data_IF_656157264273
#
_entry.id   IF_656157264273
#
_cell.length_a   1.000
_cell.length_b   1.000
_cell.length_c   1.000
_cell.angle_alpha   90.00
_cell.angle_beta   90.00
_cell.angle_gamma   90.00
#
_symmetry.space_group_name_H-M   'P 1'
#
loop_
_entity.id
_entity.type
_entity.pdbx_description
1 polymer ?
#
# COMPACT_ATOMS: atom_id res chain seq x y z
N UNK A 1 36.66 -2.05 4.50
CA UNK A 1 37.85 -1.54 4.11
C UNK A 1 37.72 -0.48 3.58
N UNK A 2 37.15 0.31 2.87
CA UNK A 2 37.17 1.35 2.55
C UNK A 2 37.87 2.62 3.65
N UNK A 3 36.91 2.33 4.55
CA UNK A 3 37.45 2.41 6.16
C UNK A 3 38.57 2.82 6.85
N UNK A 4 39.36 1.78 6.44
CA UNK A 4 40.75 1.55 6.60
C UNK A 4 40.97 0.81 8.17
N UNK A 5 40.06 0.29 8.54
CA UNK A 5 40.20 -1.01 9.32
C UNK A 5 40.18 -2.05 9.55
N UNK A 6 40.75 -2.56 8.06
CA UNK A 6 40.51 -3.82 7.59
C UNK A 6 38.97 -4.72 8.45
N UNK A 7 38.03 -3.42 7.83
CA UNK A 7 37.28 -4.54 7.94
C UNK A 7 36.44 -4.87 8.97
N UNK A 8 37.19 -4.41 10.66
CA UNK A 8 36.57 -4.56 11.91
C UNK A 8 35.63 -3.57 12.43
N UNK A 9 35.02 -2.60 11.70
CA UNK A 9 34.35 -1.43 12.00
C UNK A 9 32.65 -1.82 11.44
N UNK A 10 31.86 -1.10 12.39
CA UNK A 10 30.22 -1.53 11.46
C UNK A 10 29.98 -2.04 12.24
N UNK A 11 28.46 -2.67 12.07
CA UNK A 11 27.60 -4.06 12.49
C UNK A 11 28.32 -5.51 11.75
N UNK A 12 27.96 -6.18 12.50
CA UNK A 12 28.20 -7.79 11.92
C UNK A 12 26.53 -8.05 11.46
N UNK A 13 25.70 -7.85 12.04
CA UNK A 13 24.29 -8.28 11.79
C UNK A 13 23.32 -7.41 11.54
N UNK A 14 23.26 -7.52 9.89
CA UNK A 14 22.50 -6.35 8.88
C UNK A 14 21.21 -6.75 9.12
N UNK A 15 20.57 -8.04 8.82
CA UNK A 15 19.39 -8.59 8.59
C UNK A 15 19.36 -8.30 7.12
N UNK A 16 20.11 -8.42 6.57
CA UNK A 16 19.98 -7.91 5.24
C UNK A 16 20.42 -9.18 4.40
N UNK A 17 19.64 -8.86 2.75
CA UNK A 17 19.78 -9.80 1.86
C UNK A 17 19.91 -9.54 0.18
N UNK A 18 21.29 -9.92 0.08
CA UNK A 18 22.04 -9.53 -1.43
C UNK A 18 20.74 -9.72 -2.64
N UNK A 19 19.49 -10.77 -2.48
CA UNK A 19 18.48 -11.30 -3.26
C UNK A 19 19.45 -12.17 -4.37
N UNK A 20 20.44 -12.84 -4.04
CA UNK A 20 20.67 -13.80 -4.78
C UNK A 20 22.23 -13.89 -5.26
N UNK A 21 22.48 -12.23 -5.64
CA UNK A 21 24.03 -12.18 -5.80
C UNK A 21 24.22 -10.98 -5.20
N UNK A 22 26.04 -11.32 -4.61
CA UNK A 22 26.49 -10.06 -3.66
C UNK A 22 26.81 -8.97 -4.29
N UNK A 23 26.77 -7.50 -4.27
CA UNK A 23 27.14 -6.09 -4.97
C UNK A 23 26.32 -5.87 -6.30
N UNK A 24 27.06 -5.19 -7.17
CA UNK A 24 26.07 -5.23 -8.68
C UNK A 24 26.26 -6.33 -9.11
N UNK A 25 24.77 -6.55 -10.25
CA UNK A 25 24.58 -7.50 -11.28
C UNK A 25 23.98 -6.73 -12.39
N UNK A 26 24.06 -7.72 -13.53
CA UNK A 26 22.83 -7.46 -14.52
C UNK A 26 21.83 -8.52 -14.80
N UNK A 27 21.48 -9.33 -14.14
CA UNK A 27 20.92 -10.17 -13.71
C UNK A 27 19.05 -9.37 -13.35
N UNK A 28 18.31 -9.45 -14.95
CA UNK A 28 17.14 -8.79 -14.92
C UNK A 28 16.70 -9.77 -13.61
N UNK A 29 16.17 -10.39 -12.95
CA UNK A 29 15.71 -11.29 -11.87
C UNK A 29 15.86 -10.65 -10.66
N UNK A 30 17.47 -10.73 -10.37
CA UNK A 30 17.64 -10.41 -9.46
C UNK A 30 17.41 -8.25 -9.23
N UNK A 31 17.81 -7.82 -10.02
CA UNK A 31 17.20 -6.76 -10.27
C UNK A 31 16.04 -5.95 -10.06
N UNK A 32 14.93 -6.67 -10.80
CA UNK A 32 13.44 -6.79 -10.33
C UNK A 32 13.00 -7.20 -8.75
N UNK A 33 13.66 -7.88 -7.87
CA UNK A 33 13.92 -8.55 -6.88
C UNK A 33 14.30 -7.54 -5.95
N UNK A 34 15.44 -6.99 -6.12
CA UNK A 34 15.70 -5.95 -5.40
C UNK A 34 15.15 -4.67 -5.30
N UNK A 35 14.25 -4.27 -6.73
CA UNK A 35 13.57 -2.68 -6.65
C UNK A 35 12.09 -3.08 -6.13
N UNK A 36 11.89 -4.71 -6.26
CA UNK A 36 10.42 -4.54 -5.03
C UNK A 36 10.68 -4.67 -3.92
N UNK A 37 12.11 -5.60 -3.50
CA UNK A 37 12.05 -5.14 -2.26
C UNK A 37 12.40 -4.06 -1.60
N UNK A 38 13.11 -2.58 -2.34
CA UNK A 38 13.06 -1.57 -1.78
C UNK A 38 11.48 -0.67 -1.78
N UNK A 39 11.00 -0.99 -2.91
CA UNK A 39 9.10 -0.68 -2.48
C UNK A 39 8.36 -1.18 -1.53
N UNK A 40 9.25 -2.60 -1.17
CA UNK A 40 8.47 -3.39 0.26
C UNK A 40 8.43 -2.31 1.49
N UNK A 41 9.73 -2.14 1.52
CA UNK A 41 9.96 -1.59 2.71
C UNK A 41 9.51 -0.40 2.98
N UNK A 42 10.05 0.76 1.89
CA UNK A 42 9.18 2.03 1.32
C UNK A 42 7.44 2.12 2.16
N UNK A 43 7.26 0.88 1.28
CA UNK A 43 5.46 1.05 1.55
C UNK A 43 5.18 0.43 2.95
N UNK A 44 5.86 -0.55 3.78
CA UNK A 44 5.59 -1.01 5.10
C UNK A 44 5.77 0.14 6.05
N UNK A 45 7.37 1.06 5.67
CA UNK A 45 7.22 1.79 6.82
C UNK A 45 6.14 3.25 6.77
N UNK A 46 5.74 3.53 5.25
CA UNK A 46 4.66 4.78 5.61
C UNK A 46 3.32 4.43 5.30
N UNK A 47 3.09 2.70 5.06
CA UNK A 47 1.71 2.20 5.79
C UNK A 47 1.68 1.50 7.34
N UNK A 48 2.63 2.03 7.95
CA UNK A 48 2.75 1.44 9.48
C UNK A 48 2.56 2.49 10.26
N UNK A 49 1.27 2.48 11.56
CA UNK A 49 1.44 3.20 12.73
C UNK A 49 2.36 3.76 13.05
N UNK A 50 2.45 4.97 13.32
CA UNK A 50 3.47 6.38 13.93
C UNK A 50 3.81 7.51 13.33
N UNK A 51 5.10 7.60 12.98
CA UNK A 51 6.15 8.58 12.69
C UNK A 51 7.13 8.39 11.89
N UNK A 52 6.67 8.08 10.25
CA UNK A 52 7.25 7.45 9.37
C UNK A 52 8.97 8.54 9.53
N UNK A 53 10.72 7.75 9.29
CA UNK A 53 11.61 8.53 9.06
C UNK A 53 12.33 7.55 8.25
N UNK A 54 12.56 8.21 7.10
CA UNK A 54 13.45 8.28 5.95
C UNK A 54 14.17 8.52 5.46
N UNK A 55 15.52 7.75 5.60
CA UNK A 55 16.99 8.03 5.11
C UNK A 55 17.07 8.81 3.90
N UNK A 56 18.17 9.58 3.88
CA UNK A 56 18.20 10.71 2.56
C UNK A 56 18.85 9.91 1.90
N UNK A 57 17.99 9.86 0.28
CA UNK A 57 18.99 9.09 -0.71
C UNK A 57 17.76 7.52 -1.08
N UNK A 58 17.58 7.07 -0.04
CA UNK A 58 16.80 5.93 -0.09
C UNK A 58 15.27 5.84 -1.05
N UNK A 59 15.09 7.28 -1.26
CA UNK A 59 14.04 7.43 -2.50
C UNK A 59 14.83 7.31 -3.63
N UNK A 60 15.71 7.80 -4.03
CA UNK A 60 16.47 7.30 -5.35
C UNK A 60 17.38 6.11 -5.53
N UNK A 61 17.57 5.24 -4.17
CA UNK A 61 18.53 4.31 -4.77
C UNK A 61 19.76 4.35 -4.21
N UNK A 62 19.94 5.64 -3.63
CA UNK A 62 21.20 5.32 -2.98
C UNK A 62 21.96 4.22 -2.45
N UNK A 63 23.18 4.29 -2.94
CA UNK A 63 24.37 3.16 -2.69
C UNK A 63 25.63 3.57 -1.80
N UNK A 64 26.04 2.98 -0.96
CA UNK A 64 27.23 3.25 -0.10
C UNK A 64 28.34 1.91 -0.33
N UNK A 65 27.58 1.42 -1.36
CA UNK A 65 29.03 0.09 -1.91
C UNK A 65 28.84 -0.83 -1.12
N UNK A 66 27.98 -1.13 0.15
CA UNK A 66 28.13 -1.66 0.59
C UNK A 66 28.65 -1.94 2.43
N UNK A 67 29.07 -0.55 2.11
CA UNK A 67 30.21 -0.06 3.30
C UNK A 67 28.50 0.47 4.48
N UNK A 68 28.38 -0.37 5.38
CA UNK A 68 27.48 -0.13 6.76
C UNK A 68 27.75 1.11 7.36
N UNK A 69 28.72 1.38 7.00
CA UNK A 69 29.69 1.99 8.21
C UNK A 69 30.45 3.59 8.11
N UNK A 70 30.04 3.72 7.11
CA UNK A 70 30.75 5.38 6.18
C UNK A 70 31.50 6.16 7.09
N UNK A 71 31.37 6.60 8.29
CA UNK A 71 31.45 7.77 8.89
C UNK A 71 33.01 8.72 8.76
N UNK A 72 33.69 7.58 8.21
CA UNK A 72 34.91 8.43 8.15
C UNK A 72 35.16 8.71 6.29
N UNK A 73 34.32 8.59 5.44
CA UNK A 73 34.31 8.74 4.18
C UNK A 73 33.79 9.78 3.83
N UNK A 74 34.42 10.97 3.14
CA UNK A 74 34.24 12.32 2.73
C UNK A 74 34.30 11.99 1.22
N UNK A 75 33.40 11.64 0.67
CA UNK A 75 33.64 11.19 -0.94
C UNK A 75 32.61 10.76 -1.54
N UNK A 76 32.59 10.09 -2.48
CA UNK A 76 31.24 9.81 -3.58
C UNK A 76 30.50 7.96 -3.15
N UNK A 77 31.13 7.26 -2.33
CA UNK A 77 30.55 6.75 -1.39
C UNK A 77 29.93 6.99 -0.23
N UNK A 78 29.69 8.56 0.23
CA UNK A 78 29.26 9.39 1.10
C UNK A 78 27.68 10.21 0.63
N UNK A 79 28.07 10.87 -0.91
CA UNK A 79 27.94 11.85 -1.16
C UNK A 79 26.27 11.25 -2.16
N UNK A 80 25.43 12.08 -2.03
CA UNK A 80 24.05 12.03 -2.54
C UNK A 80 24.32 12.29 -4.21
N UNK A 81 24.68 11.55 -5.02
CA UNK A 81 24.32 11.50 -6.57
C UNK A 81 22.60 11.36 -6.95
N UNK A 82 22.91 12.93 -7.39
CA UNK A 82 21.53 13.25 -8.25
C UNK A 82 21.35 12.76 -9.64
N UNK A 83 22.25 12.13 -10.37
CA UNK A 83 22.08 11.92 -11.51
C UNK A 83 21.75 10.69 -11.63
N UNK A 84 20.39 10.45 -11.29
CA UNK A 84 19.44 9.79 -11.60
C UNK A 84 19.12 9.64 -12.95
N UNK A 85 19.75 7.88 -13.20
CA UNK A 85 18.99 7.06 -13.82
C UNK A 85 17.45 6.65 -13.90
N UNK A 86 16.90 5.87 -15.21
CA UNK A 86 15.47 5.15 -15.38
C UNK A 86 14.79 5.11 -13.52
N UNK A 87 15.86 3.90 -13.04
CA UNK A 87 15.13 3.54 -11.83
C UNK A 87 15.27 4.11 -10.62
N UNK A 88 16.30 5.13 -10.32
CA UNK A 88 16.29 6.17 -9.42
C UNK A 88 14.82 7.07 -9.85
N UNK A 89 14.86 7.73 -11.04
CA UNK A 89 13.50 8.66 -11.06
C UNK A 89 11.91 7.47 -10.79
N UNK A 90 11.92 6.48 -10.95
CA UNK A 90 10.82 5.52 -10.95
C UNK A 90 11.03 5.44 -9.59
N UNK A 91 11.28 5.01 -8.83
CA UNK A 91 11.77 5.13 -7.04
C UNK A 91 11.42 6.26 -6.93
N UNK A 92 11.45 7.45 -7.24
CA UNK A 92 11.59 8.57 -6.40
C UNK A 92 10.02 8.76 -7.01
N UNK A 93 9.57 9.03 -7.82
CA UNK A 93 8.32 8.69 -8.27
C UNK A 93 7.17 8.35 -6.93
N UNK A 94 7.45 6.59 -7.45
CA UNK A 94 6.81 5.74 -5.95
C UNK A 94 6.73 6.23 -4.63
N UNK A 95 8.07 6.86 -4.00
CA UNK A 95 8.05 7.55 -2.84
C UNK A 95 7.37 8.42 -2.60
N UNK A 96 7.29 9.58 -3.42
CA UNK A 96 6.39 10.68 -3.94
C UNK A 96 4.97 10.48 -3.31
N UNK A 97 4.83 9.08 -4.43
CA UNK A 97 2.91 8.47 -4.36
C UNK A 97 2.99 8.02 -2.98
N UNK A 98 3.69 7.43 -2.32
CA UNK A 98 3.59 6.93 -1.01
C UNK A 98 3.07 7.86 -0.15
N UNK A 99 4.01 9.04 -0.38
CA UNK A 99 3.79 10.14 0.61
C UNK A 99 2.27 10.97 0.63
N UNK A 100 2.77 11.41 -0.78
CA UNK A 100 1.04 12.10 -1.43
C UNK A 100 -0.07 11.79 -1.44
N UNK A 101 -0.01 10.91 -1.72
CA UNK A 101 -1.25 9.76 -2.26
C UNK A 101 -1.78 9.08 -1.32
N UNK A 102 -0.85 8.73 -0.50
CA UNK A 102 -1.55 7.16 0.70
C UNK A 102 -1.08 8.19 2.22
N UNK A 103 0.31 8.44 2.68
CA UNK A 103 0.33 8.68 3.89
C UNK A 103 -0.75 10.30 4.19
N UNK A 104 -0.07 11.11 3.45
CA UNK A 104 -0.80 12.69 4.32
C UNK A 104 -2.52 12.55 3.92
N UNK A 105 -2.70 11.60 2.79
CA UNK A 105 -4.02 11.47 2.23
C UNK A 105 -5.26 10.32 3.17
N UNK A 106 -4.81 9.61 3.71
CA UNK A 106 -5.36 8.98 4.93
C UNK A 106 -5.22 9.19 6.17
N UNK A 107 -6.17 9.45 7.01
CA UNK A 107 -5.86 9.64 8.27
C UNK A 107 -6.03 8.61 8.81
N UNK A 108 -6.23 7.28 8.66
CA UNK A 108 -6.36 5.91 9.23
C UNK A 108 -5.01 5.54 9.48
N UNK A 109 -3.73 6.24 8.62
CA UNK A 109 -2.45 5.76 8.61
C UNK A 109 -1.79 6.70 9.91
N UNK A 110 -2.77 7.65 9.91
CA UNK A 110 -2.04 8.69 11.28
C UNK A 110 -2.50 8.94 12.31
N UNK A 111 -2.91 8.20 12.98
CA UNK A 111 -3.38 7.92 14.15
C UNK A 111 -2.83 8.66 15.57
N UNK A 112 -3.42 8.90 16.26
CA UNK A 112 -3.10 9.68 17.46
C UNK A 112 -3.05 8.53 18.59
N UNK A 113 -4.01 7.27 17.85
CA UNK A 113 -4.32 6.59 19.62
C UNK A 113 -4.06 5.16 18.85
N UNK A 114 -4.02 4.17 19.33
CA UNK A 114 -3.71 2.86 19.02
C UNK A 114 -5.34 2.10 18.76
N UNK A 115 -4.98 1.24 17.92
CA UNK A 115 -6.06 0.25 17.36
C UNK A 115 -6.36 -0.63 18.43
N UNK A 116 -8.09 -0.70 18.61
CA UNK A 116 -8.33 -1.55 19.81
C UNK A 116 -9.12 -3.49 19.12
N UNK A 117 -8.77 -3.00 18.44
CA UNK A 117 -9.12 -4.58 17.40
C UNK A 117 -11.04 -4.84 18.13
N UNK A 118 -11.63 -3.94 18.14
CA UNK A 118 -12.88 -4.22 18.63
C UNK A 118 -13.83 -3.36 17.56
N UNK A 119 -15.07 -3.55 17.97
CA UNK A 119 -16.19 -2.34 17.50
C UNK A 119 -16.38 -1.13 17.83
N UNK A 120 -16.20 0.18 17.29
CA UNK A 120 -16.08 1.43 17.87
C UNK A 120 -17.72 1.77 17.75
N UNK A 121 -18.22 2.63 18.36
CA UNK A 121 -19.62 2.85 18.16
C UNK A 121 -19.99 4.00 16.88
N UNK A 122 -20.94 3.33 16.12
CA UNK A 122 -20.93 4.19 14.65
C UNK A 122 -20.15 3.19 13.54
N UNK A 123 -19.53 2.15 14.10
CA UNK A 123 -18.52 1.83 12.58
C UNK A 123 -19.57 0.60 12.50
N UNK A 124 -19.00 0.13 11.37
CA UNK A 124 -19.84 -1.44 10.37
C UNK A 124 -19.27 -2.09 11.28
N UNK A 125 -17.93 -2.08 11.69
CA UNK A 125 -16.89 -3.78 11.89
C UNK A 125 -16.09 -2.88 13.36
N UNK A 126 -15.33 -4.05 13.38
CA UNK A 126 -13.66 -3.57 14.29
C UNK A 126 -13.04 -2.57 13.85
N UNK A 127 -12.38 -1.75 14.50
CA UNK A 127 -11.25 -0.28 13.54
C UNK A 127 -10.07 -1.26 13.32
N UNK A 128 -9.90 -2.31 13.51
CA UNK A 128 -8.28 -3.25 12.83
C UNK A 128 -8.99 -5.03 12.83
N UNK A 129 -8.60 -5.36 11.87
CA UNK A 129 -8.93 -7.19 11.71
C UNK A 129 -7.51 -7.73 10.81
N UNK A 130 -7.37 -8.24 11.32
CA UNK A 130 -6.39 -9.17 10.43
C UNK A 130 -6.83 -10.24 10.16
N UNK A 131 -6.76 -11.04 8.48
CA UNK A 131 -6.60 -11.78 7.95
C UNK A 131 -5.78 -12.86 7.49
N UNK A 132 -5.79 -14.06 7.60
CA UNK A 132 -4.95 -15.23 6.60
C UNK A 132 -5.54 -15.21 5.54
N UNK A 133 -4.47 -15.35 3.91
CA UNK A 133 -5.16 -15.54 2.84
C UNK A 133 -6.09 -16.18 2.43
N UNK A 134 -7.18 -17.22 3.43
CA UNK A 134 -8.07 -17.25 2.88
C UNK A 134 -9.41 -16.87 2.96
N UNK A 135 -9.03 -15.59 3.64
CA UNK A 135 -9.97 -14.51 4.07
C UNK A 135 -11.15 -14.19 5.36
N UNK A 136 -10.18 -15.50 6.06
CA UNK A 136 -10.68 -15.63 8.04
C UNK A 136 -10.05 -14.63 8.51
N UNK A 137 -10.52 -14.23 9.58
CA UNK A 137 -10.02 -13.51 10.57
C UNK A 137 -8.52 -14.64 11.19
N UNK A 138 -7.11 -13.99 11.66
CA UNK A 138 -6.55 -14.87 12.14
C UNK A 138 -6.74 -15.09 13.49
N UNK A 139 -6.48 -16.17 14.00
CA UNK A 139 -6.55 -16.95 15.48
C UNK A 139 -5.26 -17.05 16.22
N UNK A 140 -5.43 -17.22 17.26
CA UNK A 140 -4.30 -17.44 18.71
C UNK A 140 -3.49 -18.30 17.71
N UNK A 141 -3.93 -19.94 17.04
CA UNK A 141 -3.02 -20.65 16.72
C UNK A 141 -2.05 -19.93 15.65
N UNK A 142 -2.85 -19.27 14.46
CA UNK A 142 -2.28 -18.75 13.45
C UNK A 142 -1.22 -17.61 13.45
N UNK A 143 -1.75 -16.76 15.08
CA UNK A 143 -0.45 -15.64 15.24
C UNK A 143 1.01 -16.53 15.93
N UNK A 144 0.19 -17.57 16.55
CA UNK A 144 1.40 -18.83 17.10
C UNK A 144 2.45 -19.24 16.26
N UNK A 145 1.84 -19.58 14.86
CA UNK A 145 2.62 -20.17 13.96
C UNK A 145 3.50 -19.58 13.54
N UNK A 146 5.04 -19.97 13.55
CA UNK A 146 6.00 -20.02 13.36
C UNK A 146 6.29 -19.95 11.69
N UNK A 147 5.62 -20.50 10.96
CA UNK A 147 5.25 -20.51 9.20
C UNK A 147 4.45 -19.48 8.70
N UNK A 148 4.10 -18.66 9.42
CA UNK A 148 3.19 -17.31 8.90
C UNK A 148 4.46 -16.26 8.46
N UNK A 149 4.15 -16.29 7.24
CA UNK A 149 4.66 -15.29 6.21
C UNK A 149 3.55 -14.09 5.45
N UNK A 150 2.15 -14.76 5.30
CA UNK A 150 1.23 -13.92 4.07
C UNK A 150 0.44 -13.26 5.75
N UNK A 151 -0.14 -12.15 5.31
CA UNK A 151 -0.94 -11.59 6.14
C UNK A 151 -2.14 -10.73 5.27
N UNK A 152 -3.02 -10.18 6.05
CA UNK A 152 -3.92 -9.59 5.51
C UNK A 152 -4.28 -7.95 6.51
N UNK A 153 -4.14 -6.67 6.47
CA UNK A 153 -4.32 -6.37 7.57
C UNK A 153 -6.00 -5.56 7.17
N UNK A 154 -6.72 -4.98 7.25
CA UNK A 154 -7.88 -4.21 7.25
C UNK A 154 -8.10 -3.16 8.16
N UNK A 155 -7.94 -1.79 7.60
CA UNK A 155 -7.92 -0.80 8.72
C UNK A 155 -9.04 -0.12 8.40
N UNK A 156 -9.99 0.04 9.52
CA UNK A 156 -11.35 0.63 9.15
C UNK A 156 -11.76 2.39 9.29
N UNK A 157 -11.42 3.22 8.30
CA UNK A 157 -11.75 4.24 8.27
C UNK A 157 -13.09 5.22 8.31
N UNK A 158 -13.63 4.61 9.07
CA UNK A 158 -15.31 4.64 9.36
C UNK A 158 -15.48 4.54 10.75
N UNK A 159 -14.43 3.91 11.61
CA UNK A 159 -13.97 3.74 12.94
C UNK A 159 -13.04 4.60 13.36
N UNK A 160 -12.57 5.75 13.37
CA UNK A 160 -11.71 6.48 13.80
C UNK A 160 -12.17 7.70 14.81
N UNK A 161 -11.72 7.12 16.13
CA UNK A 161 -12.62 7.74 17.34
C UNK A 161 -11.50 8.99 17.50
N UNK A 162 -11.72 9.88 16.65
CA UNK A 162 -10.81 10.65 16.67
C UNK A 162 -11.49 12.39 16.41
N UNK A 163 -10.98 13.34 16.70
CA UNK A 163 -11.45 14.54 16.33
C UNK A 163 -10.17 15.51 15.66
N UNK A 164 -10.64 16.75 15.07
CA UNK A 164 -9.19 17.69 14.83
C UNK A 164 -9.35 18.61 15.58
N UNK A 165 -8.25 20.03 15.70
CA UNK A 165 -8.31 20.82 15.99
C UNK A 165 -9.48 21.62 16.33
N UNK A 166 -10.75 21.71 15.65
CA UNK A 166 -11.35 22.26 15.94
C UNK A 166 -12.81 21.48 16.48
N UNK A 167 -12.61 20.21 16.63
CA UNK A 167 -13.61 19.04 17.31
C UNK A 167 -14.67 18.79 16.27
N UNK A 168 -14.18 18.17 14.91
CA UNK A 168 -15.01 18.02 13.91
C UNK A 168 -14.41 16.39 13.51
N UNK A 169 -15.39 15.61 13.78
CA UNK A 169 -15.22 13.96 13.57
C UNK A 169 -14.21 13.51 12.52
N UNK A 170 -12.73 13.07 12.28
CA UNK A 170 -12.08 12.67 11.45
C UNK A 170 -12.82 11.21 10.58
N UNK A 171 -12.89 11.26 9.77
CA UNK A 171 -13.33 9.86 8.99
C UNK A 171 -12.48 9.50 8.03
N UNK A 172 -12.24 8.44 7.44
CA UNK A 172 -11.38 7.94 6.14
C UNK A 172 -11.95 6.99 5.31
N UNK A 173 -11.76 6.78 4.15
CA UNK A 173 -11.79 5.13 3.29
C UNK A 173 -11.52 4.22 4.17
N UNK A 174 -12.01 3.13 4.22
CA UNK A 174 -11.78 1.31 5.01
C UNK A 174 -10.20 1.48 3.93
N UNK A 175 -8.91 1.12 4.33
CA UNK A 175 -8.09 0.31 3.94
C UNK A 175 -7.60 -1.21 3.77
N UNK A 176 -7.35 -2.10 3.03
CA UNK A 176 -6.68 -3.74 3.05
C UNK A 176 -5.34 -3.60 2.70
N UNK A 177 -4.68 -3.68 3.39
CA UNK A 177 -3.21 -4.10 3.03
C UNK A 177 -2.96 -5.06 2.82
N UNK A 178 -2.17 -6.27 1.92
CA UNK A 178 -1.90 -7.49 1.65
C UNK A 178 -0.39 -7.23 1.79
N UNK A 179 -0.01 -8.62 2.65
CA UNK A 179 1.75 -8.72 2.87
C UNK A 179 1.72 -10.13 2.76
N UNK A 180 2.71 -10.38 1.31
CA UNK A 180 3.61 -11.39 1.02
C UNK A 180 4.43 -11.35 1.33
N UNK A 181 5.43 -11.79 2.56
CA UNK A 181 6.48 -12.40 2.61
C UNK A 181 7.19 -13.94 2.60
N UNK A 182 6.24 -14.64 1.74
CA UNK A 182 6.48 -15.81 1.29
C UNK A 182 7.14 -15.61 -0.12
N UNK A 183 7.87 -16.78 -0.82
CA UNK A 183 8.59 -16.61 -1.99
C UNK A 183 8.32 -16.73 -3.59
N UNK A 184 6.98 -17.91 -3.20
CA UNK A 184 5.61 -17.92 -4.58
C UNK A 184 4.83 -16.90 -4.21
N UNK A 185 3.68 -16.85 -4.83
CA UNK A 185 2.47 -16.23 -5.17
C UNK A 185 1.56 -16.36 -4.54
N UNK A 186 0.77 -16.16 -3.49
CA UNK A 186 -0.66 -16.72 -3.01
C UNK A 186 -1.82 -15.63 -3.39
N UNK A 187 -2.89 -16.39 -3.44
CA UNK A 187 -3.92 -16.15 -3.59
C UNK A 187 -4.49 -15.64 -2.23
N UNK A 188 -5.25 -14.10 -2.24
CA UNK A 188 -5.89 -13.77 -1.00
C UNK A 188 -7.27 -13.64 -1.26
N UNK A 189 -8.14 -14.36 -0.69
CA UNK A 189 -9.55 -13.86 -0.83
C UNK A 189 -9.47 -12.18 0.03
N UNK A 190 -10.30 -11.62 -0.88
CA UNK A 190 -10.60 -10.24 -0.46
C UNK A 190 -12.02 -9.94 0.23
N UNK A 191 -11.98 -9.41 1.60
CA UNK A 191 -12.69 -9.53 2.74
C UNK A 191 -14.34 -9.11 2.08
N UNK A 192 -15.40 -9.78 2.35
CA UNK A 192 -16.37 -9.86 1.89
C UNK A 192 -16.96 -8.17 2.57
N UNK A 193 -18.23 -7.62 1.87
CA UNK A 193 -18.66 -5.91 2.00
C UNK A 193 -20.06 -6.46 1.41
N UNK A 194 -20.42 -4.94 2.00
CA UNK A 194 -22.31 -4.90 1.12
C UNK A 194 -22.05 -4.75 -0.43
N UNK A 195 -22.80 -5.60 -0.77
CA UNK A 195 -23.30 -5.77 -2.17
C UNK A 195 -22.78 -4.49 -3.19
N UNK A 196 -22.68 -3.57 -3.14
CA UNK A 196 -22.28 -2.19 -3.53
C UNK A 196 -21.04 -1.95 -3.44
N UNK A 197 -20.54 -2.21 -2.49
CA UNK A 197 -18.94 -1.92 -2.34
C UNK A 197 -17.91 -2.57 -3.30
N UNK A 198 -16.55 -2.05 -3.75
CA UNK A 198 -15.59 -2.55 -4.19
C UNK A 198 -14.41 -2.35 -3.65
N UNK A 199 -13.17 -3.37 -3.86
CA UNK A 199 -12.05 -2.73 -3.79
C UNK A 199 -11.01 -2.43 -4.61
N UNK A 200 -11.04 -1.25 -4.53
CA UNK A 200 -9.51 -0.26 -5.63
C UNK A 200 -8.10 -0.98 -5.16
N UNK A 201 -7.62 -1.71 -6.04
CA UNK A 201 -6.40 -1.32 -5.37
C UNK A 201 -5.37 0.25 -6.04
N UNK A 202 -5.16 0.46 -4.74
CA UNK A 202 -4.25 1.42 -4.95
C UNK A 202 -3.09 1.41 -4.94
N UNK A 203 -2.49 0.12 -4.82
CA UNK A 203 -0.51 0.12 -4.57
C UNK A 203 -0.29 -1.48 -5.18
N UNK A 204 0.65 -1.75 -6.13
CA UNK A 204 1.18 -3.26 -5.88
C UNK A 204 2.45 -2.83 -6.26
N UNK A 205 3.33 -3.44 -4.64
CA UNK A 205 5.01 -3.42 -5.14
C UNK A 205 5.55 -4.28 -6.47
N UNK A 206 5.06 -4.86 -6.94
CA UNK A 206 5.04 -5.59 -8.19
C UNK A 206 5.07 -4.94 -9.10
N UNK A 207 5.05 -3.44 -9.29
CA UNK A 207 4.28 -2.52 -10.20
C UNK A 207 5.25 -1.13 -9.95
N UNK A 208 6.30 -0.45 -10.46
CA UNK A 208 6.70 1.02 -10.44
C UNK A 208 5.78 1.94 -10.61
N UNK A 209 4.64 2.01 -11.09
CA UNK A 209 3.69 3.01 -11.98
C UNK A 209 2.77 2.35 -11.15
N UNK A 210 2.25 2.96 -9.64
CA UNK A 210 1.18 2.72 -8.48
C UNK A 210 -0.10 3.77 -9.12
N UNK A 211 0.28 4.69 -10.42
CA UNK A 211 -0.57 5.52 -10.66
C UNK A 211 -1.47 5.07 -11.72
N UNK A 212 -1.11 3.41 -12.18
CA UNK A 212 -2.03 2.75 -13.22
C UNK A 212 -3.11 2.41 -12.42
N UNK A 213 -4.41 2.88 -12.93
CA UNK A 213 -5.50 2.47 -11.98
C UNK A 213 -5.96 1.16 -13.00
N UNK A 214 -6.31 0.32 -11.09
CA UNK A 214 -7.09 -1.35 -11.83
C UNK A 214 -7.97 -1.73 -12.02
N UNK A 215 -8.53 -2.62 -12.25
CA UNK A 215 -10.34 -2.76 -12.59
C UNK A 215 -10.39 -3.29 -10.64
N UNK A 216 -11.43 -2.38 -10.57
CA UNK A 216 -12.43 -2.56 -9.09
C UNK A 216 -12.55 -4.56 -8.75
N UNK A 217 -12.46 -4.66 -7.77
CA UNK A 217 -12.92 -6.12 -7.39
C UNK A 217 -13.70 -5.97 -6.52
N UNK A 218 -14.47 -7.37 -6.73
CA UNK A 218 -15.26 -7.38 -5.34
C UNK A 218 -14.59 -8.57 -4.09
N UNK A 219 -15.33 -8.29 -2.97
CA UNK A 219 -15.16 -9.11 -2.08
C UNK A 219 -15.76 -10.76 -1.97
N UNK A 220 -14.43 -11.23 -1.76
CA UNK A 220 -14.78 -12.89 -1.94
C UNK A 220 -14.11 -13.21 -3.17
N UNK A 221 -13.64 -12.21 -3.93
CA UNK A 221 -12.64 -12.95 -5.26
C UNK A 221 -11.12 -13.12 -4.24
N UNK A 222 -10.12 -13.89 -5.19
CA UNK A 222 -8.85 -13.76 -4.90
C UNK A 222 -8.06 -12.39 -5.65
N UNK A 223 -7.11 -12.39 -5.09
CA UNK A 223 -5.96 -11.31 -5.17
C UNK A 223 -4.55 -12.19 -5.26
N UNK A 224 -4.30 -11.96 -6.51
CA UNK A 224 -2.96 -12.93 -6.89
C UNK A 224 -1.55 -12.05 -6.41
N UNK A 225 -1.19 -12.15 -5.24
CA UNK A 225 0.11 -11.85 -4.51
C UNK A 225 1.44 -12.02 -4.79
N UNK A 226 2.20 -11.88 -5.22
CA UNK A 226 3.45 -12.51 -6.23
C UNK A 226 4.24 -12.19 -4.75
N UNK A 227 5.02 -13.40 -4.92
CA UNK A 227 6.06 -13.63 -3.61
C UNK A 227 6.93 -13.13 -3.39
N UNK A 228 7.13 -12.19 -2.27
CA UNK A 228 8.08 -10.98 -1.82
C UNK A 228 7.28 -9.84 -2.07
N UNK A 229 5.97 -9.16 -1.84
CA UNK A 229 5.05 -8.60 -2.04
C UNK A 229 4.10 -7.78 -1.77
N UNK A 230 3.87 -6.52 -1.57
CA UNK A 230 2.56 -5.63 -0.86
C UNK A 230 2.06 -5.15 -1.55
N UNK A 231 0.84 -5.02 -1.36
CA UNK A 231 -0.96 -4.85 -2.09
C UNK A 231 -1.81 -4.04 -1.08
N UNK A 232 -2.03 -2.57 -1.64
CA UNK A 232 -2.90 -1.84 -0.41
C UNK A 232 -4.10 -1.70 -1.93
N UNK A 233 -4.99 -1.89 -1.23
CA UNK A 233 -6.66 -1.70 -1.58
C UNK A 233 -7.48 -1.06 -0.93
N UNK A 234 -7.93 0.04 -1.39
CA UNK A 234 -9.61 0.65 -0.64
C UNK A 234 -10.78 0.31 -1.40
N UNK A 235 -11.67 0.37 0.06
CA UNK A 235 -13.30 -0.09 -0.13
C UNK A 235 -14.06 1.00 -0.36
N UNK A 236 -14.37 0.81 -1.10
CA UNK A 236 -15.12 2.82 -2.23
C UNK A 236 -16.98 1.96 -2.99
N UNK A 237 -17.34 2.98 -2.53
CA UNK A 237 -18.73 2.52 -3.53
C UNK A 237 -19.09 2.15 -5.06
N UNK A 238 -19.55 1.41 -5.67
CA UNK A 238 -19.32 1.35 -7.17
C UNK A 238 -20.59 2.45 -7.64
N UNK A 239 -20.06 3.25 -7.64
CA UNK A 239 -21.17 4.82 -8.19
C UNK A 239 -21.50 4.61 -9.34
N UNK A 240 -20.39 3.95 -10.30
CA UNK A 240 -21.22 3.32 -11.96
C UNK A 240 -22.38 2.60 -11.67
N UNK A 241 -22.74 2.04 -11.28
CA UNK A 241 -23.89 0.81 -11.38
C UNK A 241 -25.39 2.03 -10.72
N UNK A 242 -25.43 3.43 -9.88
CA UNK A 242 -26.21 3.97 -9.67
C UNK A 242 -26.09 5.04 -10.89
N UNK A 243 -25.15 5.32 -11.24
CA UNK A 243 -25.05 5.94 -12.48
C UNK A 243 -26.12 5.60 -14.20
N UNK A 244 -25.66 4.64 -13.54
CA UNK A 244 -26.86 3.64 -14.85
C UNK A 244 -28.24 3.55 -14.53
N UNK A 245 -28.63 3.27 -13.11
CA UNK A 245 -29.84 3.43 -12.43
C UNK A 245 -30.76 4.35 -12.93
N UNK A 246 -29.90 6.05 -12.46
CA UNK A 246 -30.41 6.68 -12.23
C UNK A 246 -31.10 7.37 -14.54
N UNK A 247 -30.18 6.80 -15.43
CA UNK A 247 -29.95 7.09 -16.60
C UNK A 247 -31.29 6.59 -17.05
N UNK A 248 -31.56 5.03 -16.81
CA UNK A 248 -32.68 4.03 -16.69
C UNK A 248 -34.00 4.36 -16.66
N UNK A 249 -33.58 5.14 -15.21
CA UNK A 249 -35.55 5.80 -14.77
C UNK A 249 -35.22 6.81 -15.36
N UNK A 250 -34.74 7.97 -15.25
CA UNK A 250 -34.56 9.38 -16.36
C UNK A 250 -35.03 9.09 -17.83
N UNK A 251 -35.09 7.90 -18.57
CA UNK A 251 -35.04 7.66 -20.02
C UNK A 251 -37.22 7.38 -19.94
N UNK A 252 -37.55 6.63 -18.81
CA UNK A 252 -39.24 6.64 -18.94
C UNK A 252 -39.64 7.91 -18.25
N UNK A 253 -39.71 8.62 -17.78
CA UNK A 253 -39.93 10.06 -17.81
C UNK A 253 -40.21 10.93 -18.86
N UNK A 254 -39.40 10.55 -20.08
CA UNK A 254 -38.80 11.67 -20.99
C UNK A 254 -39.69 10.98 -22.54
N UNK A 255 -40.52 10.22 -22.26
CA UNK A 255 -42.07 9.52 -22.90
C UNK A 255 -43.33 9.83 -22.79
N UNK A 256 -43.42 10.95 -22.01
CA UNK A 256 -44.78 11.49 -21.58
C UNK A 256 -45.11 12.45 -22.13
N UNK A 257 -44.51 13.30 -22.03
CA UNK A 257 -44.48 15.17 -22.81
C UNK A 257 -43.86 14.91 -24.09
N UNK A 258 -44.59 15.38 -24.82
CA UNK A 258 -44.80 15.51 -26.40
C UNK A 258 -46.26 15.25 -27.22
N UNK A 259 -46.69 15.75 -27.05
CA UNK A 259 -48.40 15.79 -27.50
C UNK A 259 -48.78 17.07 -26.90
N UNK A 260 -48.75 18.13 -27.84
CA UNK A 260 -49.60 19.54 -27.60
C UNK A 260 -48.58 20.73 -28.35
N UNK A 261 -48.81 20.67 -29.71
CA UNK A 261 -48.12 21.84 -30.01
C UNK A 261 -48.81 21.90 -32.08
N UNK A 262 -50.20 22.53 -31.95
CA UNK A 262 -50.65 23.00 -33.32
C UNK A 262 -52.06 23.13 -33.11
N UNK A 263 -52.40 24.11 -34.01
CA UNK A 263 -53.60 24.85 -34.23
C UNK A 263 -54.30 26.33 -33.29
N UNK A 264 -54.58 27.49 -33.94
CA UNK A 264 -54.39 28.06 -35.34
C UNK A 264 -54.61 29.50 -35.20
N UNK A 265 -54.91 30.27 -35.72
CA UNK A 265 -54.35 30.87 -37.20
C UNK A 265 -53.74 31.90 -37.13
#
# INVERSE_FOLDING_TARGET
EANGEENRDGHNENLSWYCGVDGPTDDPAVLSLRRRQQRNFLATLLLSQGVPMLLAGDEIGRTQQGNNNTYCQDNEISWIDWSLDKDGKELLQFTRFLIRNLFHRHPVLRRRHFFQGRRIRGSEGKDLTWFRPGGKEMTEEDWNNPETRCLGLRLAGDAINEVDDWGNPIGDDTLLILMNAHYDEIPFVLPAHRPKMRWEPLLDTRDSSPWRKRPLMRGGHGYHLEGRSLALLRLRENTEASRKREALSGSRDNRGRSRLATEHP
#
